data_IF_703732240286
#
_entry.id   IF_703732240286
#
_cell.length_a   1.000
_cell.length_b   1.000
_cell.length_c   1.000
_cell.angle_alpha   90.00
_cell.angle_beta   90.00
_cell.angle_gamma   90.00
#
_symmetry.space_group_name_H-M   'P 1'
#
loop_
_entity.id
_entity.type
_entity.pdbx_description
1 polymer ?
#
# COMPACT_ATOMS: atom_id res chain seq x y z
N UNK A 1 18.93 -48.81 9.65
CA UNK A 1 18.31 -47.69 9.41
C UNK A 1 18.98 -46.66 7.83
N UNK A 2 18.42 -47.27 7.09
CA UNK A 2 18.71 -46.64 5.64
C UNK A 2 18.34 -45.17 5.39
N UNK A 3 19.17 -44.25 5.31
CA UNK A 3 18.28 -42.57 5.12
C UNK A 3 17.00 -42.59 4.07
N UNK A 4 16.17 -42.07 4.07
CA UNK A 4 15.12 -41.61 3.20
C UNK A 4 15.77 -40.61 1.94
N UNK A 5 15.21 -41.28 0.47
CA UNK A 5 15.65 -39.95 -0.22
C UNK A 5 14.89 -38.85 -0.13
N UNK A 6 16.17 -37.99 -0.59
CA UNK A 6 15.32 -36.36 -1.33
C UNK A 6 13.94 -36.83 -2.17
N UNK A 7 13.19 -36.07 -1.82
CA UNK A 7 11.97 -35.54 -2.49
C UNK A 7 12.65 -34.82 -3.74
N UNK A 8 11.87 -35.36 -5.19
CA UNK A 8 12.45 -34.72 -6.38
C UNK A 8 12.13 -33.50 -6.58
N UNK A 9 12.75 -33.34 -7.27
CA UNK A 9 13.10 -31.52 -8.24
C UNK A 9 11.93 -30.40 -8.19
N UNK A 10 10.99 -29.80 -7.43
CA UNK A 10 10.60 -28.88 -7.65
C UNK A 10 10.65 -28.06 -9.10
N UNK A 11 10.21 -27.97 -9.94
CA UNK A 11 10.24 -27.33 -11.34
C UNK A 11 9.37 -25.68 -10.50
N UNK A 12 10.52 -25.06 -10.58
CA UNK A 12 9.85 -23.85 -10.42
C UNK A 12 9.91 -23.21 -11.50
N UNK A 13 8.57 -22.94 -11.85
CA UNK A 13 7.94 -22.14 -13.40
C UNK A 13 8.67 -20.76 -13.23
N UNK A 14 8.71 -20.36 -14.09
CA UNK A 14 9.37 -19.32 -14.51
C UNK A 14 9.15 -18.03 -15.40
N UNK A 15 8.45 -17.25 -14.92
CA UNK A 15 7.41 -16.12 -15.99
C UNK A 15 7.95 -16.29 -17.23
N UNK A 16 7.83 -16.71 -18.39
CA UNK A 16 8.82 -15.76 -19.72
C UNK A 16 8.61 -14.75 -20.03
N UNK A 17 7.93 -13.67 -19.50
CA UNK A 17 7.75 -12.66 -20.24
C UNK A 17 8.43 -11.80 -19.38
N UNK A 18 9.79 -11.72 -18.98
CA UNK A 18 10.11 -10.88 -18.33
C UNK A 18 11.75 -10.53 -19.29
N UNK A 19 11.95 -9.20 -20.21
CA UNK A 19 13.06 -9.16 -21.14
C UNK A 19 14.23 -9.55 -20.26
N UNK A 20 14.18 -9.36 -18.88
CA UNK A 20 15.42 -9.19 -17.85
C UNK A 20 16.07 -10.67 -17.49
N UNK A 21 14.89 -11.59 -17.71
CA UNK A 21 15.16 -12.96 -17.47
C UNK A 21 15.96 -13.94 -18.63
N UNK A 22 15.20 -12.76 -19.93
CA UNK A 22 15.54 -13.47 -20.96
C UNK A 22 17.71 -13.05 -21.57
N UNK A 23 17.66 -11.56 -21.25
CA UNK A 23 19.39 -11.62 -21.19
C UNK A 23 19.92 -12.40 -20.40
N UNK A 24 19.41 -12.12 -19.04
CA UNK A 24 20.30 -13.28 -17.99
C UNK A 24 20.24 -15.09 -18.26
N UNK A 25 19.13 -15.20 -18.57
CA UNK A 25 19.27 -16.82 -19.27
C UNK A 25 20.34 -17.05 -20.30
N UNK A 26 20.70 -15.83 -21.01
CA UNK A 26 21.35 -16.09 -22.28
C UNK A 26 22.91 -16.43 -21.69
N UNK A 27 23.02 -15.55 -20.35
CA UNK A 27 24.27 -15.35 -19.67
C UNK A 27 24.72 -16.78 -19.22
N UNK A 28 23.56 -17.58 -18.33
CA UNK A 28 23.82 -18.37 -17.83
C UNK A 28 23.44 -20.20 -18.94
N UNK A 29 23.21 -19.89 -19.82
CA UNK A 29 22.95 -20.84 -21.00
C UNK A 29 24.64 -20.99 -21.92
N UNK A 30 25.42 -19.90 -22.03
CA UNK A 30 26.90 -19.78 -22.26
C UNK A 30 27.41 -20.15 -21.94
N UNK A 31 27.51 -20.54 -20.75
CA UNK A 31 28.73 -21.59 -19.68
C UNK A 31 27.95 -22.71 -19.33
N UNK A 32 28.93 -24.12 -19.72
CA UNK A 32 28.10 -25.46 -18.95
C UNK A 32 29.74 -26.09 -19.03
N UNK A 33 29.59 -26.46 -17.43
CA UNK A 33 30.13 -27.51 -16.63
C UNK A 33 30.40 -27.46 -15.38
N UNK A 34 30.37 -27.69 -14.64
CA UNK A 34 30.31 -28.38 -13.02
C UNK A 34 29.58 -28.33 -11.51
N UNK A 35 29.67 -28.84 -10.84
CA UNK A 35 28.80 -28.89 -9.44
C UNK A 35 28.90 -27.98 -8.51
N UNK A 36 30.21 -27.38 -8.83
CA UNK A 36 30.50 -26.37 -7.81
C UNK A 36 29.81 -25.11 -8.22
N UNK A 37 28.77 -25.30 -9.46
CA UNK A 37 28.50 -23.76 -9.89
C UNK A 37 26.85 -23.93 -9.95
N UNK A 38 26.64 -25.14 -9.37
CA UNK A 38 24.80 -25.65 -8.89
C UNK A 38 24.68 -24.73 -7.72
N UNK A 39 25.59 -24.58 -6.74
CA UNK A 39 25.45 -23.64 -5.76
C UNK A 39 25.92 -22.33 -6.15
N UNK A 40 26.69 -21.91 -6.72
CA UNK A 40 26.40 -20.25 -7.80
C UNK A 40 25.39 -19.81 -8.23
N UNK A 41 24.52 -21.04 -9.08
CA UNK A 41 23.36 -20.45 -9.45
C UNK A 41 22.00 -20.33 -8.35
N UNK A 42 21.96 -21.29 -6.96
CA UNK A 42 21.04 -21.51 -6.85
C UNK A 42 21.44 -20.15 -5.13
N UNK A 43 22.31 -19.54 -5.58
CA UNK A 43 22.70 -18.19 -4.56
C UNK A 43 22.64 -17.41 -5.59
N UNK A 44 22.74 -17.11 -6.84
CA UNK A 44 22.58 -16.36 -7.72
C UNK A 44 20.91 -16.15 -7.99
N UNK A 45 20.30 -17.34 -8.27
CA UNK A 45 18.59 -17.17 -7.97
C UNK A 45 17.92 -16.59 -6.53
N UNK A 46 18.64 -17.01 -5.83
CA UNK A 46 18.12 -16.52 -4.54
C UNK A 46 18.50 -14.91 -4.43
N UNK A 47 19.35 -14.63 -4.71
CA UNK A 47 19.62 -13.02 -4.76
C UNK A 47 18.43 -12.47 -5.84
N UNK A 48 18.72 -12.59 -7.07
CA UNK A 48 17.73 -12.38 -8.48
C UNK A 48 16.27 -12.36 -7.35
N UNK A 49 16.00 -13.46 -6.89
CA UNK A 49 14.68 -13.38 -6.53
C UNK A 49 14.41 -12.09 -5.50
N UNK A 50 15.34 -12.75 -4.45
CA UNK A 50 15.69 -11.23 -3.27
C UNK A 50 15.22 -9.73 -4.09
N UNK A 51 16.38 -9.39 -5.07
CA UNK A 51 16.37 -8.08 -5.56
C UNK A 51 15.30 -7.81 -6.44
N UNK A 52 14.34 -9.04 -6.79
CA UNK A 52 13.08 -8.63 -7.42
C UNK A 52 12.26 -8.22 -6.44
N UNK A 53 12.03 -9.24 -5.39
CA UNK A 53 10.96 -8.91 -3.88
C UNK A 53 11.17 -7.27 -3.45
N UNK A 54 12.53 -7.13 -3.29
CA UNK A 54 12.86 -5.80 -2.70
C UNK A 54 12.84 -4.82 -3.78
N UNK A 55 12.60 -4.89 -4.95
CA UNK A 55 12.54 -3.73 -5.94
C UNK A 55 11.03 -3.74 -6.37
N UNK A 56 10.32 -4.38 -5.92
CA UNK A 56 8.80 -4.09 -6.17
C UNK A 56 7.91 -3.45 -4.67
N UNK A 57 8.87 -3.24 -3.82
CA UNK A 57 7.94 -2.62 -2.50
C UNK A 57 7.76 -1.26 -2.88
N UNK A 58 6.77 -0.96 -2.06
CA UNK A 58 5.76 0.55 -2.66
C UNK A 58 5.94 1.22 -1.30
N UNK A 59 6.69 2.19 -1.19
CA UNK A 59 6.11 3.41 -0.19
C UNK A 59 5.68 4.51 -0.59
N UNK A 60 4.45 5.03 0.15
CA UNK A 60 3.35 6.00 -0.46
C UNK A 60 3.45 7.02 0.35
N UNK A 61 3.55 8.70 0.45
CA UNK A 61 3.92 9.43 0.73
C UNK A 61 2.94 11.01 -0.01
N UNK A 62 1.25 10.56 0.19
CA UNK A 62 0.70 11.64 -0.40
C UNK A 62 0.64 12.71 -0.76
N UNK A 63 1.05 13.67 -1.08
CA UNK A 63 0.45 15.11 -0.92
C UNK A 63 -0.63 15.70 -1.94
N UNK A 64 -1.72 15.78 -1.42
CA UNK A 64 -3.30 16.44 -1.94
C UNK A 64 -2.83 17.98 -3.45
N UNK A 65 -1.54 18.01 -3.01
CA UNK A 65 -1.45 19.45 -4.12
C UNK A 65 -0.59 19.05 -5.27
N UNK A 66 -0.26 17.98 -4.65
CA UNK A 66 0.26 17.13 -6.87
C UNK A 66 -0.74 16.74 -7.32
N UNK A 67 -1.54 16.53 -6.93
CA UNK A 67 -3.28 15.95 -7.50
C UNK A 67 -3.72 16.43 -8.05
N UNK A 68 -3.96 18.24 -7.56
CA UNK A 68 -5.11 18.94 -8.26
C UNK A 68 -4.68 19.64 -9.59
N UNK A 69 -3.67 19.37 -9.77
CA UNK A 69 -3.27 20.14 -11.31
C UNK A 69 -3.60 19.26 -12.66
N UNK A 70 -4.14 19.72 -13.41
CA UNK A 70 -4.04 19.04 -14.44
C UNK A 70 -2.84 18.00 -15.08
N UNK A 71 -2.53 17.11 -15.29
CA UNK A 71 -1.54 16.37 -15.79
C UNK A 71 -1.65 15.69 -16.97
N UNK A 72 0.28 15.87 -17.86
CA UNK A 72 0.36 15.18 -18.56
C UNK A 72 0.34 13.63 -18.71
N UNK A 73 -0.64 13.00 -19.68
CA UNK A 73 -0.90 11.48 -19.57
C UNK A 73 0.92 11.01 -19.79
N UNK A 74 1.23 9.69 -18.43
CA UNK A 74 2.04 9.21 -18.82
C UNK A 74 1.84 7.79 -18.44
N UNK A 75 2.70 6.89 -19.31
CA UNK A 75 2.79 5.34 -19.41
C UNK A 75 2.88 4.60 -17.86
N UNK A 76 2.37 4.87 -17.26
CA UNK A 76 2.81 4.01 -15.47
C UNK A 76 1.43 3.39 -15.12
N UNK A 77 1.66 1.87 -14.94
CA UNK A 77 0.75 1.08 -14.41
C UNK A 77 0.97 1.06 -13.03
N UNK A 78 1.40 2.04 -12.04
CA UNK A 78 1.80 1.97 -10.72
C UNK A 78 1.65 3.38 -10.12
N UNK A 79 1.16 3.78 -8.77
CA UNK A 79 0.90 4.50 -8.66
C UNK A 79 2.44 5.20 -7.81
N UNK A 80 3.00 6.02 -8.12
CA UNK A 80 4.57 6.98 -7.58
C UNK A 80 4.67 7.21 -6.68
N UNK A 81 5.47 7.36 -5.32
CA UNK A 81 5.54 7.25 -3.96
C UNK A 81 4.32 9.14 -3.79
N UNK A 82 4.63 9.72 -4.75
CA UNK A 82 3.74 11.02 -4.15
C UNK A 82 2.36 11.22 -4.91
N UNK A 83 1.73 10.32 -5.14
CA UNK A 83 1.12 10.14 -5.97
C UNK A 83 0.26 11.21 -7.29
N UNK A 84 1.85 11.97 -7.85
CA UNK A 84 1.47 12.29 -9.12
C UNK A 84 0.72 12.19 -10.06
N UNK A 85 1.31 10.75 -10.22
CA UNK A 85 0.72 10.08 -11.64
C UNK A 85 -1.12 9.58 -11.40
N UNK A 86 -1.50 10.13 -10.19
CA UNK A 86 -2.51 9.90 -10.09
C UNK A 86 -3.78 9.41 -10.93
N UNK A 87 -3.81 10.09 -11.56
CA UNK A 87 -4.70 10.55 -12.70
C UNK A 87 -4.23 9.69 -13.89
N UNK A 88 -3.09 9.24 -14.33
CA UNK A 88 -3.07 8.36 -15.49
C UNK A 88 -2.87 6.77 -15.19
N UNK A 89 -2.74 6.57 -13.88
CA UNK A 89 -3.09 5.22 -13.32
C UNK A 89 -4.80 5.27 -13.18
N UNK A 90 -5.35 5.99 -12.54
CA UNK A 90 -6.77 5.61 -12.99
C UNK A 90 -7.23 5.60 -14.25
N UNK A 91 -7.01 6.29 -15.41
CA UNK A 91 -7.27 6.40 -16.37
C UNK A 91 -6.81 4.87 -16.80
N UNK A 92 -6.09 4.23 -16.51
CA UNK A 92 -5.86 2.90 -17.24
C UNK A 92 -6.57 2.14 -16.34
N UNK A 93 -6.81 1.98 -14.65
CA UNK A 93 -7.70 1.22 -14.25
C UNK A 93 -9.14 1.37 -15.04
N UNK A 94 -9.39 2.72 -15.73
CA UNK A 94 -10.75 2.92 -16.05
C UNK A 94 -11.11 2.16 -17.28
N UNK A 95 -9.97 1.77 -18.02
CA UNK A 95 -9.92 1.35 -19.54
C UNK A 95 -10.36 -0.07 -19.18
N UNK A 96 -10.80 -0.69 -18.34
CA UNK A 96 -10.79 -1.67 -17.85
C UNK A 96 -12.07 -1.64 -17.81
N UNK A 97 -13.39 -1.87 -18.80
CA UNK A 97 -14.67 -1.56 -18.06
C UNK A 97 -15.50 -2.60 -17.44
N UNK A 98 -15.12 -3.45 -16.68
CA UNK A 98 -15.40 -4.42 -15.94
C UNK A 98 -15.70 -3.79 -14.57
N UNK A 99 -17.31 -3.39 -14.54
CA UNK A 99 -17.07 -3.10 -12.91
C UNK A 99 -17.16 -4.12 -11.78
N UNK A 100 -16.46 -5.34 -12.11
CA UNK A 100 -16.47 -5.97 -10.96
C UNK A 100 -14.81 -5.74 -11.16
N UNK A 101 -14.07 -4.93 -11.30
CA UNK A 101 -12.71 -4.84 -11.28
C UNK A 101 -12.11 -3.99 -10.50
N UNK A 102 -10.65 -3.61 -10.79
CA UNK A 102 -10.06 -2.75 -9.26
C UNK A 102 -10.54 -1.40 -9.06
N UNK A 103 -10.70 -0.96 -10.42
CA UNK A 103 -11.47 0.34 -10.08
C UNK A 103 -13.11 0.05 -9.41
N UNK A 104 -14.22 -0.56 -9.98
CA UNK A 104 -14.96 -1.00 -8.89
C UNK A 104 -14.80 -0.98 -7.81
N UNK A 105 -14.10 -1.46 -7.30
CA UNK A 105 -13.83 -1.80 -5.79
C UNK A 105 -13.27 -0.24 -5.04
N UNK A 106 -12.33 0.50 -6.02
CA UNK A 106 -11.52 1.62 -5.61
C UNK A 106 -12.93 2.86 -5.64
N UNK A 107 -13.83 2.81 -6.30
CA UNK A 107 -15.38 3.53 -6.60
C UNK A 107 -15.60 3.30 -5.27
N UNK A 108 -16.60 2.04 -5.18
CA UNK A 108 -17.08 1.74 -3.97
C UNK A 108 -16.94 2.18 -2.87
N UNK A 109 -15.33 1.98 -2.56
CA UNK A 109 -14.64 2.79 -1.29
C UNK A 109 -15.10 3.93 -1.34
N UNK A 110 -14.38 4.36 -1.85
CA UNK A 110 -14.58 5.77 -2.02
C UNK A 110 -15.83 6.40 -2.03
N UNK A 111 -16.75 6.36 -2.20
CA UNK A 111 -18.25 6.67 -2.31
C UNK A 111 -18.51 6.26 -0.76
N UNK A 112 -18.39 4.97 -0.29
CA UNK A 112 -18.62 4.78 1.19
C UNK A 112 -17.32 5.67 2.24
N UNK A 113 -16.45 6.14 1.94
CA UNK A 113 -15.21 7.07 2.51
C UNK A 113 -15.72 8.40 2.59
N UNK A 114 -15.80 9.21 1.67
CA UNK A 114 -15.91 10.21 1.49
C UNK A 114 -17.29 10.67 1.03
N UNK A 115 -18.15 10.82 2.24
CA UNK A 115 -19.65 11.67 1.85
C UNK A 115 -19.95 12.73 0.91
N UNK A 116 -21.04 12.32 0.28
CA UNK A 116 -21.44 13.14 -0.66
C UNK A 116 -20.70 13.13 -1.83
N UNK A 117 -19.31 12.22 -2.26
CA UNK A 117 -19.04 11.84 -3.70
C UNK A 117 -19.27 10.33 -4.06
N UNK A 118 -20.18 10.20 -5.07
CA UNK A 118 -20.93 9.33 -5.73
C UNK A 118 -19.91 8.60 -7.21
N UNK A 119 -19.04 9.31 -7.62
CA UNK A 119 -18.61 8.87 -8.44
C UNK A 119 -17.00 9.48 -8.84
N UNK A 120 -16.30 8.91 -9.67
CA UNK A 120 -14.93 9.47 -9.74
C UNK A 120 -13.95 9.54 -11.25
N UNK A 121 -13.37 10.05 -12.15
CA UNK A 121 -13.41 9.76 -13.30
C UNK A 121 -12.07 10.88 -14.28
N UNK A 122 -11.66 10.51 -15.08
CA UNK A 122 -10.56 10.96 -15.67
C UNK A 122 -10.67 11.69 -16.81
N UNK A 123 -10.69 12.97 -17.34
CA UNK A 123 -10.80 13.50 -18.66
C UNK A 123 -10.09 14.01 -18.97
N UNK A 124 -9.72 13.93 -20.53
CA UNK A 124 -8.60 14.52 -21.91
C UNK A 124 -9.25 15.89 -21.87
N UNK A 125 -8.40 16.79 -21.59
CA UNK A 125 -8.65 18.42 -22.02
C UNK A 125 -7.33 18.88 -22.74
N UNK A 126 -7.43 19.36 -23.36
CA UNK A 126 -6.24 19.29 -23.62
C UNK A 126 -4.88 19.43 -23.96
N UNK A 127 -4.81 17.60 -24.19
CA UNK A 127 -3.60 16.67 -24.03
C UNK A 127 -3.48 16.76 -22.69
N UNK A 128 -3.64 17.32 -21.73
CA UNK A 128 -4.25 16.72 -20.24
C UNK A 128 -5.06 16.01 -19.98
N UNK A 129 -4.67 15.47 -18.30
CA UNK A 129 -5.94 14.76 -17.86
C UNK A 129 -6.26 15.37 -16.46
N UNK A 130 -7.64 15.42 -15.94
CA UNK A 130 -7.74 15.90 -15.56
C UNK A 130 -8.85 15.04 -14.73
N UNK A 131 -8.82 15.00 -13.21
CA UNK A 131 -9.66 14.23 -12.56
C UNK A 131 -11.03 15.07 -12.20
N UNK A 132 -11.76 14.35 -11.94
CA UNK A 132 -13.32 14.70 -11.60
C UNK A 132 -14.10 13.78 -10.39
N UNK A 133 -15.09 14.68 -10.08
CA UNK A 133 -15.61 13.81 -8.76
C UNK A 133 -17.02 14.47 -9.15
N UNK A 134 -18.13 13.21 -8.84
CA UNK A 134 -19.34 13.44 -8.77
C UNK A 134 -20.11 13.44 -7.25
N UNK A 135 -20.58 15.14 -7.55
CA UNK A 135 -21.07 15.06 -6.15
C UNK A 135 -22.67 14.56 -6.17
N UNK A 136 -23.01 14.37 -5.19
CA UNK A 136 -24.96 13.88 -4.94
C UNK A 136 -25.35 15.41 -4.98
N UNK A 137 -26.41 15.78 -5.67
CA UNK A 137 -26.86 16.36 -5.34
C UNK A 137 -28.69 16.63 -4.40
N UNK A 138 -28.92 17.28 -3.40
CA UNK A 138 -30.08 16.75 -2.88
C UNK A 138 -31.16 17.56 -3.74
N UNK A 139 -30.85 18.44 -4.31
CA UNK A 139 -31.98 19.56 -4.69
C UNK A 139 -32.58 18.96 -5.75
N UNK A 140 -31.89 18.61 -7.31
CA UNK A 140 -32.34 17.60 -8.14
C UNK A 140 -32.26 16.10 -8.89
N UNK A 141 -31.67 15.73 -7.91
CA UNK A 141 -31.02 14.44 -8.02
C UNK A 141 -30.04 14.09 -9.19
N UNK A 142 -29.75 15.46 -9.92
CA UNK A 142 -28.52 15.07 -10.70
C UNK A 142 -27.67 16.32 -9.66
N UNK A 143 -26.65 15.22 -9.68
CA UNK A 143 -25.07 15.10 -9.21
C UNK A 143 -24.57 16.63 -10.08
N UNK A 144 -23.30 17.06 -9.22
CA UNK A 144 -22.42 17.60 -10.26
C UNK A 144 -21.23 16.86 -10.18
N UNK A 145 -20.83 17.42 -11.48
CA UNK A 145 -18.95 17.28 -11.49
C UNK A 145 -18.44 18.30 -11.00
N UNK A 146 -17.24 18.25 -10.56
CA UNK A 146 -16.35 19.16 -9.82
C UNK A 146 -14.85 18.68 -10.16
N UNK A 147 -13.81 19.88 -10.42
CA UNK A 147 -12.41 19.33 -10.69
C UNK A 147 -12.20 18.78 -9.12
N UNK A 148 -10.61 18.18 -9.43
CA UNK A 148 -9.38 17.95 -8.46
C UNK A 148 -9.35 19.24 -7.67
N UNK A 149 -9.64 20.65 -8.15
CA UNK A 149 -8.83 21.83 -7.50
C UNK A 149 -10.18 22.11 -6.61
N UNK A 150 -11.72 21.88 -6.96
CA UNK A 150 -12.39 22.08 -6.15
C UNK A 150 -12.49 20.91 -4.58
N UNK A 151 -12.13 19.91 -4.40
CA UNK A 151 -11.67 18.79 -3.66
C UNK A 151 -11.25 19.43 -2.21
N UNK A 152 -11.65 18.59 -1.56
CA UNK A 152 -10.59 18.78 -0.07
C UNK A 152 -9.33 18.02 -0.50
N UNK A 153 -8.50 18.26 0.55
CA UNK A 153 -7.51 17.43 0.66
C UNK A 153 -7.76 15.71 1.12
N UNK A 154 -8.49 15.83 1.93
CA UNK A 154 -8.69 14.39 2.52
C UNK A 154 -9.46 14.08 1.43
N UNK A 155 -10.31 14.52 0.65
CA UNK A 155 -10.77 13.81 -0.68
C UNK A 155 -9.86 13.26 -1.53
N UNK A 156 -8.67 13.76 -1.42
CA UNK A 156 -8.03 13.80 -2.91
C UNK A 156 -6.94 12.59 -2.25
N UNK A 157 -6.31 12.51 -0.77
CA UNK A 157 -5.88 11.67 -0.46
C UNK A 157 -6.12 10.57 -0.18
N UNK A 158 -7.57 10.52 0.27
CA UNK A 158 -8.55 9.13 -0.01
C UNK A 158 -8.04 8.33 -0.96
N UNK A 159 -8.86 9.03 -2.49
CA UNK A 159 -8.55 8.41 -3.76
C UNK A 159 -7.34 8.02 -3.82
N UNK A 160 -6.18 8.75 -3.44
CA UNK A 160 -4.83 8.36 -3.67
C UNK A 160 -3.99 6.97 -2.59
N UNK A 161 -4.74 6.66 -1.57
CA UNK A 161 -4.89 6.30 -0.95
C UNK A 161 -5.19 4.70 -1.33
N UNK A 162 -6.51 4.62 -1.69
CA UNK A 162 -7.40 3.78 -2.51
C UNK A 162 -6.79 3.18 -3.90
N UNK A 163 -6.12 4.24 -4.29
CA UNK A 163 -5.35 3.67 -5.67
C UNK A 163 -4.41 3.01 -5.42
N UNK A 164 -3.34 3.48 -4.37
CA UNK A 164 -2.34 2.75 -3.50
C UNK A 164 -2.67 1.00 -3.73
N UNK A 165 -4.33 1.05 -2.58
CA UNK A 165 -4.74 -0.66 -2.38
C UNK A 165 -5.20 -0.94 -3.61
N UNK A 166 -5.73 -0.37 -3.82
CA UNK A 166 -6.48 -1.15 -5.51
C UNK A 166 -5.63 -1.49 -6.77
N UNK A 167 -4.51 -0.88 -6.70
CA UNK A 167 -4.06 -0.81 -8.40
C UNK A 167 -3.64 -2.31 -8.75
N UNK A 168 -3.56 -2.33 -10.06
CA UNK A 168 -3.54 -3.88 -10.59
C UNK A 168 -2.24 -4.78 -9.93
N UNK A 169 -1.42 -4.04 -10.00
CA UNK A 169 0.12 -4.73 -9.64
C UNK A 169 0.67 -4.14 -8.37
N UNK A 170 -0.40 -4.63 -7.27
CA UNK A 170 0.02 -4.90 -6.03
C UNK A 170 1.51 -5.16 -5.52
N UNK A 171 2.26 -4.35 -4.59
CA UNK A 171 3.58 -4.67 -4.42
C UNK A 171 3.45 -5.75 -3.65
N UNK A 172 4.77 -6.72 -3.20
CA UNK A 172 5.22 -6.71 -1.85
C UNK A 172 4.84 -6.82 -0.87
N UNK A 173 4.62 -5.65 -0.84
CA UNK A 173 5.02 -4.66 0.79
C UNK A 173 4.18 -3.56 0.20
N UNK A 174 3.20 -2.89 1.00
CA UNK A 174 2.88 -1.43 0.66
C UNK A 174 3.08 -0.63 2.12
N UNK A 175 3.83 0.22 2.23
CA UNK A 175 4.09 1.32 3.03
C UNK A 175 3.51 2.69 3.04
N UNK A 176 2.49 2.84 3.87
CA UNK A 176 2.25 4.27 4.08
C UNK A 176 1.99 5.46 5.01
N UNK A 177 2.77 6.32 4.60
CA UNK A 177 3.30 7.34 5.91
C UNK A 177 2.35 8.27 6.13
N UNK A 178 1.41 8.17 7.25
CA UNK A 178 0.79 9.06 7.98
C UNK A 178 -0.96 9.17 7.23
N UNK A 179 -1.61 7.79 7.09
CA UNK A 179 -2.62 7.68 6.09
C UNK A 179 -3.83 8.36 6.98
N UNK A 180 -3.64 9.02 8.09
CA UNK A 180 -4.29 9.66 8.59
C UNK A 180 -4.80 11.26 8.82
N UNK A 181 -3.46 11.88 8.06
CA UNK A 181 -2.90 13.28 7.74
C UNK A 181 -3.86 13.85 6.51
N UNK A 182 -4.67 15.26 6.93
CA UNK A 182 -5.56 15.34 6.46
C UNK A 182 -7.18 14.68 6.12
N UNK A 183 -7.31 13.44 6.71
CA UNK A 183 -8.60 12.58 6.13
C UNK A 183 -9.01 12.94 7.86
N UNK A 184 -10.57 13.13 7.88
CA UNK A 184 -11.65 13.84 9.17
C UNK A 184 -12.13 11.95 10.12
N UNK A 185 -11.25 11.95 11.28
CA UNK A 185 -11.34 11.11 12.24
C UNK A 185 -12.38 10.17 12.32
N UNK A 186 -13.53 10.60 11.79
CA UNK A 186 -15.37 9.62 11.52
C UNK A 186 -15.07 8.77 10.34
N UNK A 187 -13.94 8.61 9.79
CA UNK A 187 -13.50 7.81 8.46
C UNK A 187 -12.08 7.01 8.35
N UNK A 188 -11.37 7.27 9.41
CA UNK A 188 -10.14 6.18 9.79
C UNK A 188 -10.83 4.57 10.19
N UNK A 189 -12.00 4.59 10.49
CA UNK A 189 -12.82 3.46 11.14
C UNK A 189 -12.32 2.05 9.62
N UNK A 190 -13.18 2.89 8.65
CA UNK A 190 -13.07 2.29 7.71
C UNK A 190 -11.78 2.21 6.58
N UNK A 191 -10.98 3.11 7.35
CA UNK A 191 -9.58 2.86 6.14
C UNK A 191 -8.80 1.76 7.32
N UNK A 192 -9.11 1.84 8.31
CA UNK A 192 -8.21 0.51 9.19
C UNK A 192 -8.91 -0.73 8.42
N UNK A 193 -10.39 -0.95 8.09
CA UNK A 193 -10.74 -2.12 7.85
C UNK A 193 -10.66 -2.34 6.64
N UNK A 194 -10.07 -1.54 5.39
CA UNK A 194 -9.69 -1.08 3.90
C UNK A 194 -7.99 -1.56 3.96
N UNK A 195 -7.38 -1.39 5.37
CA UNK A 195 -5.87 -1.58 5.05
C UNK A 195 -6.05 -3.30 5.57
N UNK A 196 -6.76 -3.49 6.75
CA UNK A 196 -6.91 -4.96 6.85
C UNK A 196 -7.31 -5.62 5.91
N UNK A 197 -8.10 -5.54 5.20
CA UNK A 197 -8.06 -5.99 3.78
C UNK A 197 -7.55 -6.64 2.77
N UNK A 198 -6.54 -5.47 2.75
CA UNK A 198 -5.51 -4.99 1.92
C UNK A 198 -4.14 -6.05 2.23
N UNK A 199 -4.03 -6.34 3.52
CA UNK A 199 -3.26 -7.15 4.28
C UNK A 199 -3.07 -8.24 4.07
N UNK A 200 -4.45 -8.88 3.60
CA UNK A 200 -4.97 -10.37 3.14
C UNK A 200 -4.15 -10.71 2.28
N UNK A 201 -3.52 -9.81 1.30
CA UNK A 201 -2.90 -10.05 -0.04
C UNK A 201 -1.30 -9.52 -0.58
N UNK A 202 -1.12 -8.59 0.84
CA UNK A 202 0.06 -7.50 0.54
C UNK A 202 0.50 -7.16 1.59
N UNK A 203 2.06 -7.63 2.25
CA UNK A 203 2.21 -6.73 3.22
C UNK A 203 1.96 -5.20 3.42
N UNK A 204 1.01 -4.65 4.77
CA UNK A 204 0.68 -3.52 4.97
C UNK A 204 1.45 -3.16 6.16
N UNK A 205 2.53 -1.67 5.95
CA UNK A 205 3.43 -1.21 7.30
C UNK A 205 2.54 0.08 6.99
N UNK A 206 2.29 0.96 7.65
CA UNK A 206 1.68 1.96 8.24
C UNK A 206 2.78 2.51 9.02
N UNK A 207 2.87 3.98 9.22
CA UNK A 207 2.88 5.07 10.19
C UNK A 207 2.30 5.74 10.19
N UNK A 208 1.85 6.01 11.60
CA UNK A 208 1.01 6.86 12.21
C UNK A 208 1.36 7.66 14.00
N UNK A 209 0.70 8.46 14.01
CA UNK A 209 0.54 9.72 15.05
C UNK A 209 -0.70 9.66 15.83
N UNK A 210 -1.56 8.93 15.24
CA UNK A 210 -3.03 9.47 15.16
C UNK A 210 -3.20 8.50 16.64
N UNK A 211 -3.68 8.38 17.59
CA UNK A 211 -4.10 7.56 18.38
C UNK A 211 -5.92 7.48 18.01
N UNK A 212 -6.37 7.69 17.12
CA UNK A 212 -7.51 7.29 16.24
C UNK A 212 -7.45 6.21 15.64
N UNK A 213 -6.04 6.42 14.79
CA UNK A 213 -5.95 5.31 14.16
C UNK A 213 -5.48 4.05 14.57
N UNK A 214 -4.47 4.55 15.43
CA UNK A 214 -3.96 3.86 16.50
C UNK A 214 -5.21 2.54 17.23
N UNK A 215 -6.37 3.04 17.54
CA UNK A 215 -7.38 2.34 18.25
C UNK A 215 -7.91 1.20 17.61
N UNK A 216 -7.96 1.89 15.93
CA UNK A 216 -8.81 0.86 15.23
C UNK A 216 -7.82 -0.32 14.52
N UNK A 217 -6.61 -0.46 14.92
CA UNK A 217 -6.19 -1.68 14.55
C UNK A 217 -5.73 -2.87 15.76
N UNK A 218 -5.73 -3.64 15.33
CA UNK A 218 -5.33 -4.92 16.71
C UNK A 218 -3.95 -5.03 17.35
N UNK A 219 -3.76 -4.86 18.29
CA UNK A 219 -2.55 -4.69 19.32
C UNK A 219 -1.73 -5.62 19.05
N UNK A 220 -1.75 -6.43 18.32
CA UNK A 220 -0.70 -7.44 17.84
C UNK A 220 -0.15 -6.84 16.54
N UNK A 221 -0.84 -6.56 16.04
CA UNK A 221 -0.15 -5.37 14.67
C UNK A 221 0.45 -4.06 15.45
N UNK A 222 0.29 -3.77 16.11
CA UNK A 222 1.14 -2.67 16.37
C UNK A 222 2.86 -2.64 17.31
N UNK A 223 3.37 -1.89 17.25
CA UNK A 223 4.84 -1.47 16.76
C UNK A 223 5.28 -0.34 17.55
N UNK A 224 5.83 -0.16 18.72
CA UNK A 224 6.50 0.92 19.19
C UNK A 224 7.71 1.07 18.43
N UNK A 225 7.79 2.47 17.99
CA UNK A 225 9.20 3.28 17.83
C UNK A 225 10.07 3.56 18.87
N UNK A 226 11.44 3.84 19.38
CA UNK A 226 12.29 4.54 20.07
C UNK A 226 13.14 4.78 19.48
N UNK A 227 14.26 5.87 19.71
CA UNK A 227 15.36 6.29 19.84
C UNK A 227 16.03 6.20 20.66
N UNK A 228 16.80 5.17 20.96
CA UNK A 228 17.94 4.88 22.30
C UNK A 228 19.36 4.57 21.60
N UNK A 229 20.35 5.35 22.63
CA UNK A 229 21.73 5.25 22.09
C UNK A 229 22.25 5.40 20.90
N UNK A 230 21.39 6.09 20.22
CA UNK A 230 21.85 6.60 18.93
C UNK A 230 21.16 5.88 17.26
N UNK A 231 20.31 4.69 17.98
CA UNK A 231 19.97 3.53 17.57
C UNK A 231 18.21 3.81 17.24
N UNK A 232 17.36 3.84 15.89
CA UNK A 232 15.71 3.57 16.26
C UNK A 232 15.63 2.39 16.52
N UNK A 233 14.73 1.48 17.54
CA UNK A 233 14.51 0.49 18.10
C UNK A 233 13.07 0.21 17.24
N UNK A 234 12.55 -0.81 16.78
CA UNK A 234 11.60 -1.22 16.16
C UNK A 234 10.62 -2.71 16.99
N UNK A 235 9.54 -2.44 17.61
CA UNK A 235 9.11 -3.75 18.30
C UNK A 235 8.13 -3.71 18.99
N UNK A 236 7.26 -4.74 19.64
CA UNK A 236 6.34 -4.58 19.89
C UNK A 236 6.33 -3.95 21.54
N UNK A 237 4.97 -3.67 21.46
CA UNK A 237 4.75 -2.72 22.92
C UNK A 237 4.94 -3.35 23.89
N UNK A 238 4.99 -2.46 25.20
CA UNK A 238 5.58 -3.14 26.25
C UNK A 238 4.68 -3.73 27.01
N UNK A 239 5.13 -4.85 27.93
CA UNK A 239 4.12 -6.20 28.20
C UNK A 239 3.12 -5.35 29.29
N UNK A 240 3.50 -3.96 29.94
CA UNK A 240 2.25 -3.37 31.19
C UNK A 240 1.66 -2.73 29.96
N UNK A 241 1.83 -2.03 28.90
CA UNK A 241 0.58 -1.17 28.12
C UNK A 241 0.27 -2.32 27.51
N UNK A 242 0.49 -3.31 26.63
CA UNK A 242 -0.43 -4.52 25.99
C UNK A 242 -1.30 -5.27 26.89
N UNK A 243 -0.92 -5.27 28.38
CA UNK A 243 -1.58 -6.11 29.32
C UNK A 243 -3.10 -4.76 29.75
N UNK A 244 -3.00 -3.72 29.54
CA UNK A 244 -3.70 -2.47 30.66
C UNK A 244 -4.65 -2.41 29.09
N UNK A 245 -3.94 -2.19 27.89
CA UNK A 245 -5.25 -2.74 27.07
C UNK A 245 -6.11 -3.77 26.65
N UNK A 246 -5.65 -4.83 27.12
CA UNK A 246 -6.36 -6.40 27.05
C UNK A 246 -7.55 -6.06 28.33
N UNK A 247 -6.82 -5.84 29.08
CA UNK A 247 -8.01 -5.37 30.62
C UNK A 247 -9.07 -4.54 30.19
N UNK A 248 -8.67 -3.67 29.22
CA UNK A 248 -9.70 -2.35 29.53
C UNK A 248 -9.26 -1.17 29.95
N UNK A 249 -8.15 -1.06 30.28
CA UNK A 249 -7.97 0.07 31.56
C UNK A 249 -7.51 0.97 30.59
N UNK A 250 -7.30 0.83 29.10
CA UNK A 250 -6.74 2.41 28.43
C UNK A 250 -6.86 1.55 26.89
N UNK A 251 -6.88 2.63 26.16
CA UNK A 251 -6.90 1.89 24.69
C UNK A 251 -5.70 2.46 24.57
N UNK A 252 -4.86 1.95 23.26
CA UNK A 252 -3.69 1.72 22.69
C UNK A 252 -3.33 3.30 22.48
N UNK A 253 -4.54 3.83 21.75
CA UNK A 253 -4.01 5.44 21.29
C UNK A 253 -4.30 6.13 22.47
N UNK A 254 -5.10 5.93 24.38
CA UNK A 254 -5.11 6.67 25.06
C UNK A 254 -3.43 6.97 25.55
N UNK A 255 -2.92 5.48 25.71
CA UNK A 255 -1.69 5.38 26.42
C UNK A 255 -0.39 5.93 25.58
N UNK A 256 -0.74 6.07 23.83
CA UNK A 256 0.22 6.99 23.05
C UNK A 256 0.46 8.37 23.31
N UNK A 257 -1.29 8.85 23.82
CA UNK A 257 -1.77 9.94 23.71
C UNK A 257 -0.86 11.05 25.09
N UNK A 258 -0.62 9.75 26.37
CA UNK A 258 -0.40 9.82 27.78
C UNK A 258 1.23 9.94 27.49
N UNK A 259 1.51 8.96 26.93
CA UNK A 259 3.62 8.47 27.54
C UNK A 259 3.69 7.94 26.44
N UNK A 260 3.41 7.81 25.30
CA UNK A 260 3.97 7.23 24.05
C UNK A 260 3.66 5.48 24.31
N UNK A 261 3.27 4.83 23.35
CA UNK A 261 3.69 3.23 23.19
C UNK A 261 5.53 2.84 23.14
N UNK A 262 5.81 2.27 24.44
CA UNK A 262 7.14 1.92 24.69
C UNK A 262 7.20 0.54 24.38
N UNK A 263 8.33 0.02 23.82
CA UNK A 263 8.98 -1.08 23.43
C UNK A 263 8.89 -2.10 24.70
N UNK A 264 9.00 -2.90 24.13
CA UNK A 264 9.08 -4.31 25.43
C UNK A 264 10.68 -4.19 25.54
N UNK A 265 11.57 -4.14 27.29
CA UNK A 265 11.90 -3.79 27.23
C UNK A 265 12.80 -5.44 27.38
N UNK A 266 13.69 -6.28 26.63
CA UNK A 266 14.30 -7.38 26.42
C UNK A 266 15.19 -7.36 27.93
N UNK A 267 14.71 -8.07 28.98
CA UNK A 267 15.65 -8.57 30.04
C UNK A 267 16.96 -8.81 29.32
N UNK A 268 17.98 -7.94 29.31
CA UNK A 268 19.68 -8.24 29.02
C UNK A 268 19.99 -9.42 30.30
#
# INVERSE_FOLDING_TARGET
MEPRPLADSESIDFPTDDLSFFKYRRALLAGVSNDSEDHGRSVFVRLYLLHRELSELCFYHVFPNTIREPKKQINSRRLDEQGTNLTSVLREMQRNKIETGDFGDLRRSLTHVVPGITDVRTEAVGGYLVLKFKHSNIVDGKGVWLDASQESDGTLRMLALLTAVYQRRRPPLLGIEEPESAVHPGVLAVLAEIFEEASLRTQVVITTHSPDLIDRLPIACIRAVEFVDGETKVGKISETQAQAVKQGLFTAGELHSMEGLQLTKVQS
#
